data_IF_436705260836
#
_entry.id   IF_436705260836
#
_cell.length_a   1.000
_cell.length_b   1.000
_cell.length_c   1.000
_cell.angle_alpha   90.00
_cell.angle_beta   90.00
_cell.angle_gamma   90.00
#
_symmetry.space_group_name_H-M   'P 1'
#
loop_
_entity.id
_entity.type
_entity.pdbx_description
1 polymer ?
#
# COMPACT_ATOMS: atom_id res chain seq x y z
N UNK A 1 32.14 45.45 -22.92
CA UNK A 1 32.69 44.79 -22.71
C UNK A 1 32.24 43.19 -22.52
N UNK A 2 32.37 42.24 -23.12
CA UNK A 2 32.18 40.88 -23.32
C UNK A 2 32.30 40.07 -21.70
N UNK A 3 31.40 40.42 -20.44
CA UNK A 3 31.66 39.60 -19.46
C UNK A 3 30.87 38.41 -19.87
N UNK A 4 31.33 37.29 -19.28
CA UNK A 4 31.07 35.52 -19.79
C UNK A 4 29.91 35.25 -19.03
N UNK A 5 29.29 34.58 -19.24
CA UNK A 5 27.97 34.12 -18.85
C UNK A 5 27.81 33.54 -17.47
N UNK A 6 28.96 33.25 -17.05
CA UNK A 6 29.38 32.61 -15.76
C UNK A 6 29.59 33.31 -14.60
N UNK A 7 30.27 34.39 -15.26
CA UNK A 7 30.56 35.42 -14.35
C UNK A 7 29.04 36.55 -13.70
N UNK A 8 28.67 36.80 -14.78
CA UNK A 8 27.18 37.80 -14.60
C UNK A 8 26.25 36.78 -13.90
N UNK A 9 26.29 35.05 -14.15
CA UNK A 9 25.24 34.43 -13.56
C UNK A 9 25.64 34.23 -11.33
N UNK A 10 26.79 34.19 -11.39
CA UNK A 10 27.29 34.29 -10.16
C UNK A 10 26.75 35.62 -9.43
N UNK A 11 27.41 36.62 -10.58
CA UNK A 11 27.42 38.44 -9.87
C UNK A 11 25.97 38.08 -9.37
N UNK A 12 24.66 38.08 -10.17
CA UNK A 12 23.50 37.70 -10.12
C UNK A 12 23.02 37.30 -8.96
N UNK A 13 23.34 36.16 -8.54
CA UNK A 13 22.85 35.35 -7.17
C UNK A 13 23.55 36.04 -6.21
N UNK A 14 24.80 36.39 -6.28
CA UNK A 14 25.64 37.67 -5.33
C UNK A 14 24.24 38.57 -4.96
N UNK A 15 23.64 39.63 -5.81
CA UNK A 15 22.92 40.00 -5.89
C UNK A 15 21.57 40.23 -5.21
N UNK A 16 20.84 39.05 -5.08
CA UNK A 16 19.76 38.34 -4.44
C UNK A 16 20.07 37.85 -3.21
N UNK A 17 21.42 37.26 -2.95
CA UNK A 17 21.39 37.26 -1.40
C UNK A 17 22.04 36.01 -1.45
N UNK A 18 22.60 35.12 -2.11
CA UNK A 18 23.12 34.10 -2.17
C UNK A 18 24.91 33.80 -3.11
N UNK A 19 25.58 32.88 -2.23
CA UNK A 19 26.81 33.05 -2.34
C UNK A 19 27.20 31.36 -3.11
N UNK A 20 26.16 30.71 -3.04
CA UNK A 20 25.53 29.40 -3.59
C UNK A 20 24.13 29.10 -4.43
N UNK A 21 25.19 28.29 -5.28
CA UNK A 21 23.92 27.37 -6.44
C UNK A 21 22.47 27.30 -5.61
N UNK A 22 22.87 26.39 -4.81
CA UNK A 22 21.92 25.10 -4.50
C UNK A 22 20.83 26.10 -3.22
N UNK A 23 21.72 26.88 -2.49
CA UNK A 23 20.83 27.81 -2.05
C UNK A 23 20.09 28.91 -2.74
N UNK A 24 20.14 29.60 -3.60
CA UNK A 24 19.94 30.51 -4.56
C UNK A 24 18.18 29.40 -5.25
N UNK A 25 18.88 28.33 -5.59
CA UNK A 25 17.89 27.33 -6.56
C UNK A 25 16.81 26.77 -5.07
N UNK A 26 16.86 26.51 -4.22
CA UNK A 26 15.72 26.31 -2.69
C UNK A 26 14.98 27.22 -2.65
N UNK A 27 15.75 28.52 -2.56
CA UNK A 27 15.00 29.76 -2.23
C UNK A 27 13.92 30.33 -3.64
N UNK A 28 14.63 30.67 -4.67
CA UNK A 28 14.00 30.62 -5.81
C UNK A 28 12.94 29.23 -6.26
N UNK A 29 12.43 28.49 -5.87
CA UNK A 29 11.82 27.29 -6.07
C UNK A 29 10.70 27.40 -4.68
N UNK A 30 10.94 28.08 -3.61
CA UNK A 30 10.17 27.99 -2.67
C UNK A 30 10.27 26.96 -1.53
N UNK A 31 11.22 26.25 -1.85
CA UNK A 31 11.42 24.77 -1.22
C UNK A 31 11.65 25.02 0.48
N UNK A 32 12.14 26.09 0.22
CA UNK A 32 12.60 26.26 1.83
C UNK A 32 11.54 27.28 2.90
N UNK A 33 10.45 27.17 2.59
CA UNK A 33 8.40 27.04 3.12
C UNK A 33 8.37 26.09 2.83
N UNK A 34 8.59 25.06 4.57
CA UNK A 34 7.59 24.04 4.75
C UNK A 34 6.12 24.60 4.41
N UNK A 35 5.23 22.99 3.68
CA UNK A 35 3.89 22.85 3.92
C UNK A 35 3.65 22.82 5.04
N UNK A 36 2.66 23.54 5.94
CA UNK A 36 2.36 23.22 7.22
C UNK A 36 1.11 21.68 6.39
N UNK A 37 0.98 20.70 7.46
CA UNK A 37 0.40 19.84 7.65
C UNK A 37 -1.45 20.09 7.35
N UNK A 38 -1.83 20.32 6.56
CA UNK A 38 -3.92 20.06 6.55
C UNK A 38 -4.65 19.03 7.59
N UNK A 39 -4.77 19.55 8.65
CA UNK A 39 -5.81 18.28 9.88
C UNK A 39 -7.10 18.73 9.17
N UNK A 40 -7.75 19.37 8.53
CA UNK A 40 -9.03 19.53 7.88
C UNK A 40 -9.60 18.52 6.73
N UNK A 41 -8.40 19.08 5.77
CA UNK A 41 -8.12 17.56 4.84
C UNK A 41 -8.20 16.34 5.00
N UNK A 42 -7.18 15.84 6.01
CA UNK A 42 -7.12 14.65 7.26
C UNK A 42 -8.06 14.36 7.26
N UNK A 43 -9.12 15.17 8.24
CA UNK A 43 -10.52 14.38 8.98
C UNK A 43 -11.71 14.14 7.94
N UNK A 44 -11.47 15.05 6.63
CA UNK A 44 -12.56 14.79 5.71
C UNK A 44 -11.93 13.75 4.92
N UNK A 45 -10.75 13.09 4.66
CA UNK A 45 -10.27 11.77 4.14
C UNK A 45 -10.43 10.78 5.24
N UNK A 46 -10.33 10.88 6.34
CA UNK A 46 -10.57 9.94 7.15
C UNK A 46 -12.09 9.46 7.35
N UNK A 47 -12.88 10.53 7.25
CA UNK A 47 -15.05 10.37 6.94
C UNK A 47 -15.14 9.98 5.56
N UNK A 48 -14.15 10.17 4.63
CA UNK A 48 -14.38 9.47 3.11
C UNK A 48 -14.14 7.75 3.30
N UNK A 49 -13.13 7.61 4.25
CA UNK A 49 -12.50 5.98 4.15
C UNK A 49 -13.74 5.46 5.76
N UNK A 50 -14.15 5.46 6.43
CA UNK A 50 -15.45 5.00 6.29
C UNK A 50 -16.67 4.95 5.71
N UNK A 51 -16.99 6.39 5.02
CA UNK A 51 -18.18 5.90 3.68
C UNK A 51 -17.74 4.82 3.35
N UNK A 52 -16.26 4.61 2.81
CA UNK A 52 -15.94 3.25 1.71
C UNK A 52 -15.99 1.94 2.85
N UNK A 53 -15.75 2.09 3.73
CA UNK A 53 -15.99 0.65 4.75
C UNK A 53 -17.43 0.41 4.78
N UNK A 54 -17.97 1.36 5.11
CA UNK A 54 -19.49 1.79 5.09
C UNK A 54 -20.38 0.56 3.85
N UNK A 55 -19.77 1.30 2.89
CA UNK A 55 -20.51 0.68 1.63
C UNK A 55 -20.17 -0.73 1.21
N UNK A 56 -18.54 -0.59 1.31
CA UNK A 56 -17.89 -2.07 0.72
C UNK A 56 -18.74 -2.83 1.27
N UNK A 57 -18.57 -2.53 2.88
CA UNK A 57 -19.18 -3.44 4.13
C UNK A 57 -21.19 -3.88 4.04
N UNK A 58 -21.47 -3.11 3.57
CA UNK A 58 -23.00 -3.31 3.13
C UNK A 58 -23.75 -4.40 2.21
N UNK A 59 -23.13 -4.20 0.77
CA UNK A 59 -22.70 -4.80 -0.19
C UNK A 59 -22.22 -5.93 -0.54
N UNK A 60 -21.43 -6.47 -0.03
CA UNK A 60 -20.39 -7.46 0.19
C UNK A 60 -20.73 -8.66 0.99
N UNK A 61 -20.41 -10.05 0.72
CA UNK A 61 -20.88 -11.28 1.41
C UNK A 61 -20.45 -10.85 2.80
N UNK A 62 -21.33 -11.96 3.51
CA UNK A 62 -21.29 -11.80 5.24
C UNK A 62 -20.09 -11.79 5.62
N UNK A 63 -18.72 -12.63 4.90
CA UNK A 63 -17.51 -12.81 5.34
C UNK A 63 -16.64 -10.91 5.33
N UNK A 64 -17.09 -9.86 4.87
CA UNK A 64 -16.59 -8.23 5.19
C UNK A 64 -17.74 -8.07 5.73
N UNK A 65 -18.55 -8.44 6.40
CA UNK A 65 -19.47 -7.56 7.08
C UNK A 65 -19.16 -7.07 8.41
N UNK A 66 -19.38 -5.73 8.46
CA UNK A 66 -18.78 -4.67 9.76
C UNK A 66 -19.60 -4.78 10.21
N UNK A 67 -19.53 -5.98 11.77
CA UNK A 67 -20.89 -5.82 12.71
C UNK A 67 -21.46 -4.49 13.23
N UNK A 68 -20.50 -3.78 13.53
CA UNK A 68 -20.29 -2.39 14.30
C UNK A 68 -19.29 -1.41 14.00
N UNK A 69 -19.88 -0.67 12.57
CA UNK A 69 -19.14 0.32 11.83
C UNK A 69 -18.65 1.13 13.13
N UNK A 70 -19.18 1.75 13.98
CA UNK A 70 -18.50 2.78 15.07
C UNK A 70 -17.25 1.88 15.42
N UNK A 71 -17.15 1.16 16.01
CA UNK A 71 -15.71 0.04 16.62
C UNK A 71 -14.84 0.02 15.49
N UNK A 72 -15.40 -0.26 14.56
CA UNK A 72 -14.42 -0.72 13.00
C UNK A 72 -13.33 0.72 12.71
N UNK A 73 -14.56 2.02 12.88
CA UNK A 73 -13.40 3.20 12.26
C UNK A 73 -12.84 3.30 13.48
N UNK A 74 -13.29 3.30 14.87
CA UNK A 74 -12.30 3.39 15.77
C UNK A 74 -11.16 2.59 16.14
N UNK A 75 -10.65 1.50 15.83
CA UNK A 75 -9.81 0.51 15.88
C UNK A 75 -9.11 0.91 14.45
N UNK A 76 -9.79 0.80 13.71
CA UNK A 76 -8.86 0.75 12.49
C UNK A 76 -8.51 2.34 11.34
N UNK A 77 -9.29 3.04 12.02
CA UNK A 77 -9.31 4.42 11.23
C UNK A 77 -8.52 5.47 12.29
N UNK A 78 -8.79 5.82 12.82
CA UNK A 78 -9.08 6.93 14.29
C UNK A 78 -8.07 6.47 14.96
N UNK A 79 -7.63 5.17 15.40
CA UNK A 79 -6.63 5.02 16.09
C UNK A 79 -5.52 4.74 15.23
N UNK A 80 -5.20 4.58 14.46
CA UNK A 80 -4.14 4.41 13.51
C UNK A 80 -3.51 5.88 13.13
N UNK A 81 -4.45 6.63 12.95
CA UNK A 81 -4.21 8.03 12.54
C UNK A 81 -3.89 8.86 13.71
N UNK A 82 -4.07 8.81 14.80
CA UNK A 82 -3.80 9.43 16.08
C UNK A 82 -2.36 8.67 16.78
N UNK A 83 -2.03 7.78 16.45
CA UNK A 83 -0.89 7.12 16.38
C UNK A 83 0.26 7.56 15.78
N UNK A 84 0.06 7.67 14.38
CA UNK A 84 1.49 8.48 13.55
C UNK A 84 1.16 10.09 14.09
N UNK A 85 0.06 10.35 14.37
CA UNK A 85 -0.17 12.13 14.66
C UNK A 85 0.88 12.29 16.08
N UNK A 86 0.85 11.71 16.65
CA UNK A 86 0.93 11.53 18.18
C UNK A 86 2.48 12.02 18.01
N UNK A 87 3.30 10.26 17.49
CA UNK A 87 4.73 10.30 17.02
C UNK A 87 5.70 11.19 16.22
N UNK A 88 4.46 12.01 15.84
CA UNK A 88 5.49 13.19 14.99
C UNK A 88 5.46 12.62 13.50
N UNK A 89 5.12 11.23 13.80
CA UNK A 89 6.20 10.92 11.77
C UNK A 89 5.06 11.78 11.26
N UNK A 90 3.83 12.46 10.81
CA UNK A 90 3.03 13.24 10.15
C UNK A 90 4.28 13.76 9.31
N UNK A 91 4.69 14.66 9.64
CA UNK A 91 5.36 15.53 8.50
C UNK A 91 6.28 14.89 7.44
N UNK A 92 7.11 14.04 8.26
CA UNK A 92 8.24 13.24 7.31
C UNK A 92 7.67 12.07 6.42
N UNK A 93 6.11 11.70 6.39
CA UNK A 93 5.83 11.21 5.48
C UNK A 93 5.89 11.71 4.17
N UNK A 94 6.92 11.02 3.13
CA UNK A 94 6.72 11.48 1.50
C UNK A 94 6.96 10.45 0.93
N UNK A 95 6.70 10.62 -0.45
CA UNK A 95 6.99 9.88 -1.12
C UNK A 95 6.53 10.52 -2.79
N UNK A 96 8.10 10.84 -3.13
CA UNK A 96 7.95 11.38 -4.78
C UNK A 96 7.79 12.80 -4.64
N UNK A 97 7.77 13.38 -3.59
CA UNK A 97 7.04 14.77 -3.72
C UNK A 97 5.93 14.73 -3.61
N UNK A 98 5.04 13.58 -3.36
CA UNK A 98 3.17 13.83 -2.48
C UNK A 98 3.16 14.36 -0.72
N UNK A 99 2.25 14.84 -0.80
CA UNK A 99 2.13 16.08 0.26
C UNK A 99 2.12 14.55 1.51
N UNK A 100 2.30 14.89 3.01
CA UNK A 100 1.96 14.09 3.98
C UNK A 100 0.77 13.53 3.71
N UNK A 101 -0.38 14.66 4.13
CA UNK A 101 -1.60 13.70 3.68
C UNK A 101 -2.00 12.82 2.80
N UNK A 102 -1.68 12.99 1.76
CA UNK A 102 -1.95 11.93 0.45
C UNK A 102 -1.30 10.73 1.10
N UNK A 103 -0.10 10.85 1.52
CA UNK A 103 0.79 9.97 1.66
C UNK A 103 -0.19 8.99 2.88
N UNK A 104 -0.34 9.60 3.96
CA UNK A 104 -0.70 8.46 5.09
C UNK A 104 -1.99 7.73 4.45
N UNK A 105 -2.84 8.72 3.84
CA UNK A 105 -4.33 8.59 3.01
C UNK A 105 -4.23 7.42 2.42
N UNK A 106 -3.10 7.17 1.81
CA UNK A 106 -2.79 6.20 0.76
C UNK A 106 -2.36 4.87 1.38
N UNK A 107 -1.50 4.99 2.71
CA UNK A 107 -1.37 4.08 3.36
C UNK A 107 -2.80 3.39 4.45
N UNK A 108 -3.11 4.30 4.97
CA UNK A 108 -4.21 4.20 5.57
C UNK A 108 -5.50 3.85 5.22
N UNK A 109 -5.71 3.64 4.07
CA UNK A 109 -6.61 3.09 2.68
C UNK A 109 -6.14 1.90 2.48
N UNK A 110 -4.86 1.53 2.02
CA UNK A 110 -4.76 -0.01 2.20
C UNK A 110 -5.00 -0.47 3.33
N UNK A 111 -4.32 -0.13 4.39
CA UNK A 111 -4.68 -0.84 6.05
C UNK A 111 -5.79 -1.11 6.69
N UNK A 112 -6.68 -0.22 6.14
CA UNK A 112 -8.23 0.05 6.42
C UNK A 112 -8.97 -1.40 5.65
N UNK A 113 -8.18 -2.00 4.43
CA UNK A 113 -9.27 -2.58 3.29
C UNK A 113 -8.30 -3.94 3.64
N UNK A 114 -7.27 -4.54 4.22
CA UNK A 114 -6.59 -5.67 4.51
C UNK A 114 -7.90 -5.76 5.78
N UNK A 115 -7.79 -4.79 6.75
CA UNK A 115 -8.60 -5.19 8.45
C UNK A 115 -9.87 -5.71 7.73
N UNK A 116 -10.41 -4.97 6.69
CA UNK A 116 -11.78 -5.14 6.23
C UNK A 116 -12.30 -6.61 5.94
N UNK A 117 -10.89 -7.36 5.22
CA UNK A 117 -11.01 -8.24 4.75
C UNK A 117 -10.53 -9.53 5.13
N UNK A 118 -9.63 -9.39 5.95
CA UNK A 118 -8.43 -10.30 7.10
C UNK A 118 -10.16 -11.60 7.60
N UNK A 119 -11.38 -11.37 8.09
CA UNK A 119 -12.13 -12.02 8.35
C UNK A 119 -12.33 -13.32 7.09
N UNK A 120 -12.60 -12.66 5.88
CA UNK A 120 -12.46 -13.34 5.04
C UNK A 120 -11.77 -14.12 4.63
N UNK A 121 -10.14 -14.01 4.38
CA UNK A 121 -8.93 -14.40 4.60
C UNK A 121 -8.93 -15.32 5.13
N UNK A 122 -9.52 -15.49 7.00
CA UNK A 122 -9.45 -16.44 7.88
C UNK A 122 -10.00 -17.09 7.21
N UNK A 123 -11.51 -16.69 6.80
CA UNK A 123 -12.27 -18.40 6.74
C UNK A 123 -12.33 -18.89 4.96
N UNK A 124 -11.42 -17.78 3.88
CA UNK A 124 -10.93 -18.38 2.87
C UNK A 124 -10.19 -19.65 3.14
N UNK A 125 -8.83 -20.12 3.53
CA UNK A 125 -7.68 -20.70 3.86
C UNK A 125 -7.89 -21.13 5.48
N UNK A 126 -9.34 -21.51 5.88
CA UNK A 126 -9.41 -22.01 6.98
C UNK A 126 -8.70 -21.91 7.85
N UNK A 127 -8.60 -20.83 8.01
CA UNK A 127 -7.42 -20.56 9.42
C UNK A 127 -8.10 -19.69 10.38
N UNK A 128 -7.56 -19.51 12.17
CA UNK A 128 -8.16 -18.80 12.98
C UNK A 128 -8.14 -17.50 12.73
N UNK A 129 -8.51 -16.09 12.68
CA UNK A 129 -8.14 -15.45 12.86
C UNK A 129 -7.36 -14.57 13.74
N UNK A 130 -7.02 -15.70 15.18
CA UNK A 130 -5.95 -15.19 16.45
C UNK A 130 -4.80 -15.84 15.81
N UNK A 131 -4.74 -16.83 14.40
CA UNK A 131 -3.65 -17.21 14.16
C UNK A 131 -2.95 -16.61 12.80
N UNK A 132 -3.44 -15.59 12.39
CA UNK A 132 -2.98 -14.65 11.44
C UNK A 132 -2.06 -13.76 12.13
N UNK A 133 -0.49 -13.83 11.72
CA UNK A 133 0.29 -13.03 12.57
C UNK A 133 0.62 -11.96 11.20
N UNK A 134 0.61 -10.62 11.74
CA UNK A 134 1.22 -9.17 10.83
C UNK A 134 2.29 -9.70 11.01
N UNK A 135 3.40 -9.45 9.83
CA UNK A 135 4.72 -9.52 9.93
C UNK A 135 5.25 -8.17 8.91
N UNK A 136 4.48 -7.78 8.42
CA UNK A 136 4.80 -6.40 7.65
C UNK A 136 5.41 -5.51 8.44
N UNK A 137 6.44 -4.80 8.02
CA UNK A 137 7.42 -3.60 8.90
C UNK A 137 7.05 -2.35 9.04
N UNK A 138 5.76 -2.15 8.48
CA UNK A 138 5.00 -0.99 8.66
C UNK A 138 3.68 -0.61 9.01
N UNK A 139 3.63 -2.17 10.29
CA UNK A 139 2.41 -1.83 11.32
C UNK A 139 2.73 -0.81 12.07
N UNK A 140 1.45 -0.62 12.65
CA UNK A 140 1.94 0.09 14.32
C UNK A 140 1.74 -0.61 15.75
N UNK A 141 2.23 -1.56 15.73
CA UNK A 141 2.63 -1.92 17.16
C UNK A 141 3.79 -1.58 17.35
N UNK A 142 4.76 -1.25 17.02
CA UNK A 142 6.38 0.04 17.28
C UNK A 142 6.15 1.05 16.52
N UNK A 143 5.96 2.27 16.19
CA UNK A 143 5.90 3.11 15.56
C UNK A 143 7.65 3.61 15.46
N UNK A 144 8.20 3.05 16.15
CA UNK A 144 9.53 3.52 15.69
C UNK A 144 10.41 2.79 14.67
N UNK A 145 9.54 1.12 14.80
CA UNK A 145 10.10 0.45 13.50
C UNK A 145 9.42 0.61 12.39
N UNK A 146 8.36 1.25 12.02
CA UNK A 146 7.09 1.91 11.47
C UNK A 146 8.19 2.33 9.95
N UNK A 147 7.94 1.54 8.74
CA UNK A 147 9.05 1.96 7.88
C UNK A 147 8.66 1.02 6.39
N UNK A 148 8.34 1.96 4.96
CA UNK A 148 7.92 0.65 3.93
C UNK A 148 9.27 -0.53 3.79
N UNK A 149 8.59 -1.60 3.81
CA UNK A 149 9.26 -2.90 3.19
C UNK A 149 8.51 -3.33 1.82
N UNK A 150 9.07 -4.16 1.65
CA UNK A 150 9.02 -5.11 0.65
C UNK A 150 8.62 -6.53 1.30
N UNK A 151 8.45 -6.67 2.42
CA UNK A 151 8.10 -8.29 3.27
C UNK A 151 6.45 -7.39 2.97
N UNK A 152 5.65 -9.17 3.22
CA UNK A 152 4.12 -8.90 2.81
C UNK A 152 3.92 -8.46 4.34
N UNK A 153 2.34 -8.43 4.53
CA UNK A 153 1.56 -7.72 5.06
C UNK A 153 1.17 -9.27 6.53
N UNK A 154 0.86 -10.07 5.84
CA UNK A 154 0.43 -11.23 7.13
C UNK A 154 0.83 -12.63 6.46
N UNK A 155 1.05 -13.55 7.38
CA UNK A 155 1.62 -14.98 7.40
C UNK A 155 0.30 -15.47 8.34
N UNK A 156 0.27 -17.03 7.98
CA UNK A 156 -0.55 -17.92 8.20
C UNK A 156 -0.08 -19.18 8.14
N UNK A 157 -0.89 -20.38 9.29
CA UNK A 157 0.18 -21.47 8.52
C UNK A 157 -1.57 -22.27 8.76
N UNK A 158 -0.88 -23.35 7.16
CA UNK A 158 -2.12 -24.47 6.23
C UNK A 158 -1.42 -24.85 6.71
N UNK A 159 -2.11 -26.16 6.72
CA UNK A 159 -1.43 -27.65 6.79
C UNK A 159 -0.12 -27.57 7.13
N UNK A 160 0.72 -27.18 8.48
CA UNK A 160 1.98 -27.17 8.84
C UNK A 160 2.71 -26.79 8.15
N UNK A 161 2.35 -25.99 6.63
CA UNK A 161 2.91 -24.69 6.01
C UNK A 161 2.70 -23.48 6.25
N UNK A 162 3.95 -22.62 6.24
CA UNK A 162 3.90 -21.19 6.64
C UNK A 162 3.48 -20.46 5.07
N UNK A 163 2.81 -19.62 4.73
CA UNK A 163 2.43 -19.30 3.85
C UNK A 163 1.92 -17.71 4.33
N UNK A 164 3.05 -17.05 3.39
CA UNK A 164 3.11 -15.39 3.47
C UNK A 164 1.87 -14.95 2.43
N UNK A 165 1.28 -13.84 3.40
CA UNK A 165 0.12 -13.19 2.36
C UNK A 165 0.31 -11.42 1.94
N UNK A 166 0.76 -11.11 0.76
CA UNK A 166 0.54 -9.33 0.80
C UNK A 166 -1.15 -9.12 0.17
N UNK A 167 -1.39 -8.02 0.65
CA UNK A 167 -2.86 -7.52 0.06
C UNK A 167 -2.57 -6.47 -0.08
N UNK A 168 -3.01 -6.18 -1.14
CA UNK A 168 -2.83 -5.17 -2.30
C UNK A 168 -4.61 -4.59 -2.50
N UNK A 169 -4.72 -3.47 -2.54
CA UNK A 169 -6.13 -2.95 -2.80
C UNK A 169 -6.05 -2.07 -3.91
N UNK A 170 -6.76 -2.49 -4.66
CA UNK A 170 -6.95 -1.25 -6.06
C UNK A 170 -8.26 -0.37 -6.56
N UNK A 171 -8.06 0.54 -6.66
CA UNK A 171 -9.31 1.25 -6.54
C UNK A 171 -9.45 2.65 -7.71
N UNK A 172 -8.53 2.38 -8.95
CA UNK A 172 -8.89 2.61 -10.43
C UNK A 172 -9.33 1.74 -11.37
N UNK A 173 -9.46 0.33 -10.76
CA UNK A 173 -9.43 -0.63 -11.68
C UNK A 173 -7.79 -1.23 -12.94
N UNK A 174 -6.76 -0.55 -12.28
CA UNK A 174 -5.84 -1.11 -12.79
C UNK A 174 -5.25 -2.36 -11.73
N UNK A 175 -5.24 -3.19 -12.21
CA UNK A 175 -4.44 -4.60 -11.93
C UNK A 175 -3.27 -5.11 -11.90
N UNK A 176 -2.05 -4.30 -11.03
CA UNK A 176 -0.49 -4.56 -10.97
C UNK A 176 0.02 -4.84 -9.90
N UNK A 177 0.71 -5.82 -10.22
CA UNK A 177 1.77 -5.80 -8.66
C UNK A 177 3.12 -5.50 -9.01
N UNK A 178 3.64 -5.47 -7.79
CA UNK A 178 4.89 -4.26 -7.78
C UNK A 178 6.28 -5.34 -8.33
N UNK A 179 6.59 -5.28 -9.04
CA UNK A 179 8.07 -6.89 -9.84
C UNK A 179 8.69 -6.66 -8.35
N UNK A 180 9.12 -6.14 -7.32
CA UNK A 180 10.09 -6.39 -6.56
C UNK A 180 9.56 -6.86 -5.65
N UNK A 181 7.85 -7.24 -5.24
CA UNK A 181 7.29 -8.19 -4.49
C UNK A 181 7.58 -9.64 -5.22
N UNK A 182 7.17 -9.86 -6.05
CA UNK A 182 7.44 -10.83 -6.55
C UNK A 182 8.91 -11.40 -6.68
N UNK A 183 9.60 -10.90 -6.88
CA UNK A 183 11.31 -11.01 -6.62
C UNK A 183 11.67 -11.62 -5.37
N UNK A 184 10.69 -10.47 -4.19
CA UNK A 184 11.05 -10.94 -2.34
C UNK A 184 10.15 -12.24 -2.50
N UNK A 185 9.19 -12.63 -2.69
CA UNK A 185 8.43 -13.86 -2.60
C UNK A 185 9.13 -15.09 -3.04
N UNK A 186 9.72 -15.01 -4.40
CA UNK A 186 10.71 -15.87 -4.77
C UNK A 186 12.45 -15.99 -4.07
N UNK A 187 12.78 -15.34 -3.44
CA UNK A 187 14.01 -15.43 -3.32
C UNK A 187 13.27 -15.48 -1.22
N UNK A 188 12.32 -15.87 -0.59
CA UNK A 188 12.02 -16.20 0.48
C UNK A 188 11.43 -17.85 0.38
N UNK A 189 11.20 -17.55 -0.75
CA UNK A 189 10.64 -19.22 -1.32
C UNK A 189 11.70 -20.09 -1.10
N UNK A 190 13.08 -19.57 -2.40
CA UNK A 190 14.21 -20.64 -2.47
C UNK A 190 15.05 -20.27 -0.70
N UNK A 191 15.00 -19.80 0.22
CA UNK A 191 15.67 -19.61 1.05
C UNK A 191 15.03 -20.58 2.16
N UNK A 192 13.55 -20.21 2.29
CA UNK A 192 13.03 -21.35 3.71
C UNK A 192 11.94 -21.90 3.15
N UNK A 193 11.23 -21.73 1.63
CA UNK A 193 10.43 -23.25 1.56
C UNK A 193 8.95 -22.54 1.75
N UNK A 194 8.77 -20.96 2.06
CA UNK A 194 7.47 -20.68 2.38
C UNK A 194 6.93 -19.77 0.90
N UNK A 195 5.92 -20.50 0.82
CA UNK A 195 5.05 -19.76 -0.37
C UNK A 195 4.61 -18.52 0.22
N UNK A 196 4.31 -17.54 -1.15
CA UNK A 196 4.08 -16.37 -0.95
C UNK A 196 2.67 -15.74 -2.10
N UNK A 197 1.84 -15.65 -1.27
CA UNK A 197 0.49 -15.01 -2.07
C UNK A 197 -0.15 -13.93 -2.12
N UNK A 198 -0.33 -13.40 -3.15
CA UNK A 198 -1.05 -11.73 -3.46
C UNK A 198 -2.37 -11.54 -3.22
N UNK A 199 -3.10 -11.13 -2.55
CA UNK A 199 -4.55 -11.03 -2.63
C UNK A 199 -4.87 -10.08 -2.78
N UNK A 200 -5.14 -9.48 -4.42
CA UNK A 200 -5.39 -7.94 -4.88
C UNK A 200 -6.90 -7.95 -5.10
N UNK A 201 -7.10 -7.03 -4.12
CA UNK A 201 -8.77 -6.46 -3.60
C UNK A 201 -8.93 -5.37 -4.44
N UNK A 202 -9.98 -5.82 -5.93
CA UNK A 202 -10.18 -4.45 -6.85
C UNK A 202 -11.45 -3.82 -6.55
N UNK A 203 -11.19 -2.82 -5.50
CA UNK A 203 -12.40 -2.53 -5.26
C UNK A 203 -13.19 -1.99 -6.07
N UNK A 204 -13.16 -1.30 -7.17
CA UNK A 204 -13.17 -0.34 -7.68
C UNK A 204 -14.42 -1.11 -9.12
N UNK A 205 -13.54 -2.53 -9.59
CA UNK A 205 -14.55 -3.57 -10.39
C UNK A 205 -15.39 -4.72 -9.17
N UNK A 206 -14.91 -4.72 -8.43
CA UNK A 206 -15.68 -5.57 -7.23
C UNK A 206 -15.28 -6.97 -7.86
N UNK A 207 -14.29 -6.93 -7.38
CA UNK A 207 -13.24 -8.51 -7.38
C UNK A 207 -11.90 -8.42 -6.70
N UNK A 208 -12.05 -10.15 -6.63
CA UNK A 208 -10.80 -9.99 -6.10
C UNK A 208 -9.33 -10.90 -6.50
N UNK A 209 -8.18 -10.77 -6.53
CA UNK A 209 -7.36 -11.89 -7.24
C UNK A 209 -6.52 -12.83 -6.45
N UNK A 210 -6.18 -13.92 -6.46
CA UNK A 210 -5.08 -14.71 -5.63
C UNK A 210 -4.29 -14.95 -6.66
N UNK A 211 -2.83 -14.95 -6.26
CA UNK A 211 -1.21 -14.27 -7.17
C UNK A 211 -0.69 -15.68 -6.29
N UNK A 212 0.00 -16.49 -6.62
CA UNK A 212 1.13 -17.34 -5.87
C UNK A 212 1.91 -16.95 -6.51
N UNK A 213 2.90 -15.93 -5.56
CA UNK A 213 4.03 -14.70 -6.55
C UNK A 213 5.18 -15.42 -6.20
N UNK A 214 5.71 -16.41 -5.85
CA UNK A 214 6.79 -17.29 -5.88
C UNK A 214 6.40 -18.49 -7.20
N UNK A 215 5.84 -18.74 -7.94
CA UNK A 215 5.74 -19.06 -9.14
C UNK A 215 5.85 -18.58 -10.30
N UNK A 216 5.91 -17.09 -10.42
CA UNK A 216 6.21 -16.43 -11.71
C UNK A 216 7.37 -16.23 -11.87
N UNK A 217 7.34 -16.97 -13.04
CA UNK A 217 8.32 -16.98 -13.91
C UNK A 217 9.28 -15.40 -14.34
N UNK A 218 10.83 -15.20 -14.35
CA UNK A 218 11.46 -14.40 -14.49
C UNK A 218 11.08 -13.56 -15.87
N UNK A 219 10.79 -14.09 -17.19
CA UNK A 219 10.47 -14.11 -18.04
C UNK A 219 8.82 -13.94 -18.52
N UNK A 220 7.98 -14.21 -17.59
CA UNK A 220 6.64 -13.99 -17.85
C UNK A 220 6.07 -12.91 -18.67
N UNK A 221 5.28 -13.16 -19.23
CA UNK A 221 4.81 -12.18 -20.87
C UNK A 221 3.99 -10.99 -19.84
N UNK A 222 3.59 -10.95 -18.25
CA UNK A 222 2.34 -10.28 -18.16
C UNK A 222 3.34 -8.96 -17.51
N UNK A 223 4.80 -9.38 -17.31
CA UNK A 223 5.98 -8.25 -16.86
C UNK A 223 5.71 -7.31 -17.69
N UNK A 224 5.33 -5.92 -17.36
CA UNK A 224 5.34 -4.36 -18.19
C UNK A 224 5.79 -3.46 -17.88
N UNK A 225 5.81 -2.72 -18.08
CA UNK A 225 6.41 -1.27 -17.68
C UNK A 225 5.62 -0.08 -17.95
N UNK A 226 5.16 0.64 -16.56
CA UNK A 226 4.03 1.56 -16.70
C UNK A 226 4.42 2.98 -16.56
N UNK A 227 4.34 3.73 -17.51
CA UNK A 227 5.07 4.87 -17.63
C UNK A 227 4.19 5.63 -16.38
N UNK A 228 2.87 5.04 -16.62
CA UNK A 228 2.15 5.90 -15.08
C UNK A 228 2.77 5.90 -13.50
N UNK A 229 3.48 4.91 -13.53
CA UNK A 229 4.35 4.57 -12.43
C UNK A 229 5.75 4.82 -12.61
N UNK A 230 6.40 5.73 -13.16
CA UNK A 230 7.94 6.95 -13.10
C UNK A 230 8.15 5.62 -14.15
N UNK A 231 7.77 4.39 -14.94
CA UNK A 231 8.39 3.71 -15.81
C UNK A 231 8.48 2.28 -14.92
N UNK A 232 8.12 2.06 -13.81
CA UNK A 232 8.47 1.06 -13.04
C UNK A 232 8.05 -0.27 -13.78
N UNK A 233 8.62 -1.55 -13.41
CA UNK A 233 8.20 -2.86 -14.23
C UNK A 233 7.24 -3.37 -13.00
N UNK A 234 6.24 -4.65 -13.35
CA UNK A 234 5.32 -4.70 -12.81
C UNK A 234 4.50 -5.94 -13.26
N UNK A 235 4.03 -6.78 -12.65
CA UNK A 235 3.18 -7.76 -13.12
C UNK A 235 1.87 -7.04 -13.32
N UNK A 236 1.42 -7.55 -14.78
CA UNK A 236 -0.10 -7.49 -14.99
C UNK A 236 -1.34 -8.16 -14.45
N UNK A 237 -2.02 -8.58 -13.44
CA UNK A 237 -2.86 -9.26 -13.05
C UNK A 237 -3.59 -9.56 -14.13
N UNK A 238 -3.47 -11.39 -15.06
CA UNK A 238 -4.83 -11.18 -15.94
C UNK A 238 -6.03 -11.69 -15.28
N UNK A 239 -6.97 -11.74 -15.88
CA UNK A 239 -8.42 -11.55 -15.54
C UNK A 239 -8.63 -13.07 -15.09
N UNK A 240 -7.71 -14.01 -15.07
CA UNK A 240 -7.99 -15.70 -14.87
C UNK A 240 -7.63 -16.06 -13.47
N UNK A 241 -6.78 -14.72 -12.65
CA UNK A 241 -6.18 -14.51 -11.72
C UNK A 241 -7.56 -14.11 -10.72
N UNK A 242 -8.53 -13.56 -11.10
CA UNK A 242 -9.75 -13.39 -10.15
C UNK A 242 -10.66 -14.16 -9.81
N UNK A 243 -10.51 -15.24 -8.89
CA UNK A 243 -11.37 -16.46 -8.37
C UNK A 243 -12.35 -15.65 -7.76
N UNK A 244 -12.58 -13.98 -7.14
CA UNK A 244 -13.67 -14.07 -6.29
C UNK A 244 -14.78 -12.57 -6.45
N UNK A 245 -15.72 -12.57 -6.87
CA UNK A 245 -16.20 -11.13 -7.04
C UNK A 245 -17.28 -11.09 -5.80
N UNK A 246 -17.09 -9.54 -5.75
CA UNK A 246 -17.46 -9.24 -3.40
C UNK A 246 -18.84 -9.43 -3.24
N UNK A 247 -19.64 -9.30 -4.63
CA UNK A 247 -21.36 -9.90 -4.43
C UNK A 247 -21.79 -11.22 -4.28
N UNK A 248 -20.70 -12.09 -4.39
CA UNK A 248 -20.57 -13.71 -4.36
C UNK A 248 -20.13 -14.60 -3.15
N UNK A 249 -20.46 -15.61 -2.57
CA UNK A 249 -19.88 -16.10 -1.83
C UNK A 249 -18.47 -16.41 -1.93
N UNK A 250 -17.62 -15.50 -0.59
CA UNK A 250 -16.12 -16.22 -0.46
C UNK A 250 -15.87 -17.59 -0.87
N UNK A 251 -15.06 -17.63 -2.17
CA UNK A 251 -14.48 -19.22 -2.54
C UNK A 251 -14.40 -19.84 -1.00
N UNK A 252 -13.71 -21.01 -1.36
CA UNK A 252 -13.42 -21.75 -0.46
C UNK A 252 -11.58 -22.04 -0.77
N UNK A 253 -10.83 -22.54 -0.19
CA UNK A 253 -9.43 -22.74 -0.47
C UNK A 253 -9.10 -23.72 -1.98
N UNK A 254 -10.03 -24.70 -1.76
CA UNK A 254 -9.70 -25.66 -3.01
C UNK A 254 -10.64 -24.88 -4.32
N UNK A 255 -10.75 -23.66 -4.76
CA UNK A 255 -11.50 -23.00 -5.51
C UNK A 255 -9.99 -21.75 -6.17
N UNK A 256 -9.18 -21.84 -5.45
CA UNK A 256 -7.92 -20.59 -5.59
C UNK A 256 -7.09 -21.27 -6.85
N UNK A 257 -7.30 -22.80 -6.74
CA UNK A 257 -6.54 -23.33 -7.88
C UNK A 257 -4.77 -23.41 -7.22
N UNK A 258 -4.26 -22.80 -6.35
CA UNK A 258 -2.90 -22.79 -5.45
C UNK A 258 -2.37 -23.63 -5.10
N UNK A 259 -1.10 -24.36 -5.66
CA UNK A 259 -0.20 -24.91 -5.56
C UNK A 259 0.74 -24.84 -4.01
N UNK A 260 -0.17 -24.92 -2.99
CA UNK A 260 0.88 -24.30 -1.11
C UNK A 260 0.36 -26.08 -0.38
#
# INVERSE_FOLDING_TARGET
MNESPAKYFKRYRESIGFTNQNDAKIFLSGKDVPAGVDYEYIDNLNQRLKEISSKVSAIGNKSINIKNIDDFVRKNILHPFETIKSSGLLPRLNNQGRRPEQVLFSWLRGYVVAELFTPAIAGIFEVSITSINQIGDDDLRDIDTFRRSPKADLEITKDNQRVRIEVQSGFQGINDIKEHKVREARRVFEETGEHSICIHIDLFNGQVAFVQLDSIEDDDVNFVTRQPMEGQSVFAIDQNYFKWRLLDPAPCFSDLELSI
#
